data_IF_251683802329
#
_entry.id   IF_251683802329
#
_cell.length_a   1.000
_cell.length_b   1.000
_cell.length_c   1.000
_cell.angle_alpha   90.00
_cell.angle_beta   90.00
_cell.angle_gamma   90.00
#
_symmetry.space_group_name_H-M   'P 1'
#
loop_
_entity.id
_entity.type
_entity.pdbx_description
1 polymer ?
#
# COMPACT_ATOMS: atom_id res chain seq x y z
N UNK A 1 4.86 -17.77 -2.29
CA UNK A 1 3.54 -16.71 -2.63
C UNK A 1 3.24 -14.97 -2.12
N UNK A 2 3.09 -14.48 -3.04
CA UNK A 2 3.60 -12.71 -2.87
C UNK A 2 2.20 -12.87 -1.81
N UNK A 3 2.10 -12.09 -0.85
CA UNK A 3 0.92 -11.55 -0.06
C UNK A 3 0.45 -10.53 0.04
N UNK A 4 -0.19 -9.64 0.33
CA UNK A 4 -1.05 -8.62 0.47
C UNK A 4 -0.14 -7.81 0.97
N UNK A 5 0.33 -8.43 2.26
CA UNK A 5 0.95 -7.20 3.18
C UNK A 5 2.19 -7.23 2.76
N UNK A 6 2.96 -8.23 2.17
CA UNK A 6 4.10 -7.58 1.14
C UNK A 6 4.22 -6.90 0.47
N UNK A 7 3.32 -6.93 -0.65
CA UNK A 7 3.10 -5.46 -1.22
C UNK A 7 2.60 -4.40 -0.59
N UNK A 8 2.08 -4.01 0.27
CA UNK A 8 1.76 -3.17 1.21
C UNK A 8 2.89 -2.47 2.10
N UNK A 9 4.17 -3.27 2.33
CA UNK A 9 4.68 -2.66 3.16
C UNK A 9 6.05 -2.52 1.63
N UNK A 10 6.30 -3.09 0.07
CA UNK A 10 7.23 -2.74 -0.79
C UNK A 10 6.54 -1.37 -1.38
N UNK A 11 5.11 -0.85 -1.37
CA UNK A 11 4.73 0.05 -1.41
C UNK A 11 4.32 0.87 -0.62
N UNK A 12 4.64 1.16 0.83
CA UNK A 12 4.41 1.55 1.26
C UNK A 12 4.43 3.07 1.46
N UNK A 13 6.18 3.63 1.09
CA UNK A 13 6.43 5.28 1.00
C UNK A 13 5.81 5.78 -0.26
N UNK A 14 5.26 4.52 -1.43
CA UNK A 14 4.97 5.30 -2.47
C UNK A 14 3.70 6.06 -2.58
N UNK A 15 2.75 4.88 -1.47
CA UNK A 15 1.02 4.99 -1.18
C UNK A 15 0.99 5.63 0.03
N UNK A 16 1.78 6.72 0.54
CA UNK A 16 2.02 7.29 1.57
C UNK A 16 2.60 8.70 0.88
N UNK A 17 3.23 9.30 -0.06
CA UNK A 17 3.83 10.03 -1.03
C UNK A 17 2.56 10.49 -2.10
N UNK A 18 1.89 9.46 -2.39
CA UNK A 18 1.00 9.54 -3.52
C UNK A 18 -0.37 8.86 -3.23
N UNK A 19 -0.83 9.25 -1.94
CA UNK A 19 -2.32 8.31 -1.09
C UNK A 19 -3.23 8.54 -2.86
N UNK A 20 -3.26 9.38 -3.69
CA UNK A 20 -4.49 9.28 -4.97
C UNK A 20 -3.74 8.20 -5.95
N UNK A 21 -2.62 7.62 -5.50
CA UNK A 21 -2.11 6.69 -6.87
C UNK A 21 -3.50 5.30 -7.38
N UNK A 22 -3.19 5.58 -8.71
CA UNK A 22 -4.25 4.49 -9.21
C UNK A 22 -4.07 3.14 -8.96
N UNK A 23 -4.98 2.07 -8.56
CA UNK A 23 -5.25 0.93 -8.38
C UNK A 23 -3.93 0.25 -9.67
N UNK A 24 -4.40 0.46 -10.72
CA UNK A 24 -3.47 -0.01 -12.02
C UNK A 24 -2.47 0.05 -11.92
N UNK A 25 -1.77 1.48 -11.02
CA UNK A 25 -0.87 1.74 -11.11
C UNK A 25 0.18 1.01 -10.14
N UNK A 26 -0.10 0.76 -9.02
CA UNK A 26 0.46 -0.66 -7.74
C UNK A 26 0.76 -1.97 -8.63
N UNK A 27 -0.76 -2.41 -9.54
CA UNK A 27 -0.57 -3.60 -10.57
C UNK A 27 -0.02 -3.67 -11.60
N UNK A 28 0.59 -2.48 -12.15
CA UNK A 28 1.71 -2.04 -13.19
C UNK A 28 3.20 -2.33 -12.51
N UNK A 29 3.00 -1.71 -11.72
CA UNK A 29 4.48 -1.64 -10.39
C UNK A 29 4.90 -2.88 -9.89
N UNK A 30 3.91 -4.02 -9.33
CA UNK A 30 3.70 -5.02 -8.56
C UNK A 30 4.18 -5.91 -10.20
N UNK A 31 3.94 -5.99 -10.88
CA UNK A 31 4.57 -6.68 -12.52
C UNK A 31 5.76 -6.19 -13.20
N UNK A 32 5.84 -4.86 -12.90
CA UNK A 32 7.60 -4.69 -13.44
C UNK A 32 8.52 -4.75 -12.03
N UNK A 33 7.97 -4.31 -10.63
CA UNK A 33 9.28 -4.65 -9.97
C UNK A 33 9.04 -5.49 -9.06
N UNK A 34 8.37 -6.21 -8.24
CA UNK A 34 8.18 -7.43 -7.97
C UNK A 34 8.22 -8.89 -8.87
N UNK A 35 8.02 -8.24 -10.52
CA UNK A 35 7.34 -9.81 -11.16
C UNK A 35 6.49 -10.66 -11.01
N UNK A 36 5.46 -10.11 -10.50
CA UNK A 36 4.22 -10.87 -10.07
C UNK A 36 3.48 -9.82 -11.06
N UNK A 37 2.14 -11.06 -11.46
CA UNK A 37 0.92 -10.54 -11.37
C UNK A 37 -0.32 -10.94 -10.12
N UNK A 38 -0.51 -9.57 -9.80
CA UNK A 38 -1.12 -9.35 -9.23
C UNK A 38 -2.90 -8.91 -9.28
N UNK A 39 -3.91 -9.55 -8.69
CA UNK A 39 -5.28 -9.02 -8.81
C UNK A 39 -5.30 -7.77 -8.48
N UNK A 40 -6.65 -6.20 -8.95
CA UNK A 40 -6.52 -5.51 -8.44
C UNK A 40 -7.29 -5.52 -6.90
N UNK A 41 -8.30 -6.65 -6.76
CA UNK A 41 -8.25 -6.71 -5.14
C UNK A 41 -7.43 -6.97 -4.48
N UNK A 42 -6.35 -7.60 -4.62
CA UNK A 42 -4.93 -7.65 -4.07
C UNK A 42 -4.13 -6.05 -3.93
N UNK A 43 -4.16 -5.26 -4.99
CA UNK A 43 -3.65 -4.38 -4.80
C UNK A 43 -4.56 -3.10 -3.81
N UNK A 44 -6.43 -3.03 -4.11
CA UNK A 44 -6.61 -2.40 -3.13
C UNK A 44 -6.42 -2.51 -1.36
N UNK A 45 -6.76 -4.22 -0.97
CA UNK A 45 -6.20 -4.81 0.04
C UNK A 45 -4.67 -4.23 0.61
N UNK A 46 -3.80 -3.74 -0.37
CA UNK A 46 -2.38 -4.04 -0.09
C UNK A 46 -2.24 -2.08 0.58
N UNK A 47 -3.23 -1.53 -0.47
CA UNK A 47 -3.30 -0.05 -0.41
C UNK A 47 -4.58 0.04 0.95
N UNK A 48 -5.29 -0.16 1.57
CA UNK A 48 -5.71 0.11 2.52
C UNK A 48 -5.56 -0.36 3.89
N UNK A 49 -4.11 -1.30 3.72
CA UNK A 49 -3.44 -1.88 4.99
C UNK A 49 -2.51 -0.40 5.33
N UNK A 50 -1.66 0.01 4.38
CA UNK A 50 -1.28 1.52 4.30
C UNK A 50 -1.89 2.28 4.84
N UNK A 51 -2.78 2.78 4.14
CA UNK A 51 -3.58 3.63 4.90
C UNK A 51 -4.28 3.69 6.39
N UNK A 52 -4.78 2.74 6.64
CA UNK A 52 -5.45 2.03 7.89
C UNK A 52 -3.93 2.37 8.95
N UNK A 53 -2.63 1.82 8.62
CA UNK A 53 -1.61 2.44 9.44
C UNK A 53 -1.26 3.71 9.43
N UNK A 54 -1.53 4.46 8.47
CA UNK A 54 -1.43 5.84 8.52
C UNK A 54 -1.96 6.27 9.37
N UNK A 55 -3.69 6.40 9.63
CA UNK A 55 -4.39 6.22 10.45
C UNK A 55 -4.49 6.43 11.37
N UNK A 56 -3.93 5.30 12.07
CA UNK A 56 -3.40 4.96 13.60
C UNK A 56 -2.15 5.56 14.04
N UNK A 57 -0.95 5.81 12.93
CA UNK A 57 0.00 6.49 13.89
C UNK A 57 -0.29 7.96 13.72
N UNK A 58 -1.07 8.40 13.15
CA UNK A 58 -1.75 9.55 13.20
C UNK A 58 -2.62 10.14 14.49
N UNK A 59 -3.18 9.06 15.12
CA UNK A 59 -3.63 9.15 16.26
C UNK A 59 -2.87 8.70 17.44
N UNK A 60 -1.59 8.19 17.38
CA UNK A 60 -0.78 7.82 18.24
C UNK A 60 0.12 9.55 18.45
N UNK A 61 0.53 9.91 17.12
CA UNK A 61 1.32 10.94 17.09
C UNK A 61 0.77 12.18 17.34
N UNK A 62 -0.50 12.32 17.56
CA UNK A 62 -1.42 13.52 17.78
C UNK A 62 -2.24 13.64 19.26
N UNK A 63 -2.10 12.12 19.71
CA UNK A 63 -2.38 12.22 21.00
C UNK A 63 -1.15 12.07 22.07
N UNK A 64 0.00 12.05 21.86
CA UNK A 64 1.51 12.41 22.33
C UNK A 64 1.66 13.88 22.46
N UNK A 65 0.75 14.92 22.17
CA UNK A 65 1.21 16.31 22.08
C UNK A 65 -0.03 16.83 23.40
#
# INVERSE_FOLDING_TARGET
MVTVAMIAQHFEATIKDHPKMKLKEIQRRCASEMHVNVTIDCCYRAKKIVKEKMVGNHKEEFGLL
#
